data_IF_794221572382
#
_entry.id   IF_794221572382
#
_cell.length_a   1.000
_cell.length_b   1.000
_cell.length_c   1.000
_cell.angle_alpha   90.00
_cell.angle_beta   90.00
_cell.angle_gamma   90.00
#
_symmetry.space_group_name_H-M   'P 1'
#
loop_
_entity.id
_entity.type
_entity.pdbx_description
1 polymer ?
#
# COMPACT_ATOMS: atom_id res chain seq x y z
N UNK A 1 12.50 68.79 -16.27
CA UNK A 1 13.32 67.66 -15.57
C UNK A 1 12.34 66.57 -15.42
N UNK A 2 10.68 66.97 -15.77
CA UNK A 2 9.78 66.13 -15.71
C UNK A 2 8.84 64.65 -16.56
N UNK A 3 9.55 65.33 -17.80
CA UNK A 3 8.93 64.78 -19.04
C UNK A 3 9.71 63.27 -19.56
N UNK A 4 11.39 63.34 -19.51
CA UNK A 4 12.03 62.02 -19.70
C UNK A 4 11.97 60.90 -18.99
N UNK A 5 11.56 61.42 -17.41
CA UNK A 5 11.21 60.20 -16.94
C UNK A 5 10.05 59.29 -17.12
N UNK A 6 9.16 59.63 -17.52
CA UNK A 6 7.73 59.50 -17.43
C UNK A 6 7.93 58.66 -19.38
N UNK A 7 8.82 59.11 -20.17
CA UNK A 7 8.55 58.47 -21.26
C UNK A 7 9.24 57.25 -20.62
N UNK A 8 10.71 56.83 -20.08
CA UNK A 8 11.88 56.29 -19.54
C UNK A 8 10.50 54.94 -18.74
N UNK A 9 9.98 55.02 -17.76
CA UNK A 9 9.49 54.80 -17.13
C UNK A 9 8.14 53.59 -17.97
N UNK A 10 7.57 54.34 -19.11
CA UNK A 10 6.16 53.56 -19.80
C UNK A 10 7.05 52.76 -20.83
N UNK A 11 8.31 52.91 -21.39
CA UNK A 11 9.10 52.21 -22.01
C UNK A 11 9.52 50.92 -21.18
N UNK A 12 9.88 50.65 -19.88
CA UNK A 12 10.39 50.01 -19.18
C UNK A 12 9.55 49.41 -18.52
N UNK A 13 7.95 49.97 -18.56
CA UNK A 13 6.26 49.21 -18.32
C UNK A 13 6.26 48.24 -19.03
N UNK A 14 6.39 48.79 -20.56
CA UNK A 14 5.96 48.12 -21.30
C UNK A 14 7.15 46.94 -21.91
N UNK A 15 8.30 46.46 -21.91
CA UNK A 15 8.81 45.00 -21.56
C UNK A 15 9.11 44.52 -20.70
N UNK A 16 8.52 45.17 -19.47
CA UNK A 16 7.40 44.22 -18.14
C UNK A 16 6.72 43.29 -18.44
N UNK A 17 5.74 44.12 -19.29
CA UNK A 17 4.34 42.82 -19.69
C UNK A 17 4.94 42.12 -20.81
N UNK A 18 6.39 41.41 -21.70
CA UNK A 18 6.57 40.96 -22.54
C UNK A 18 6.87 39.60 -21.90
N UNK A 19 7.29 39.80 -21.03
CA UNK A 19 8.22 38.89 -20.16
C UNK A 19 6.85 37.25 -19.07
N UNK A 20 5.96 37.24 -19.48
CA UNK A 20 4.76 36.83 -18.24
C UNK A 20 4.60 35.32 -19.40
N UNK A 21 5.63 34.66 -20.15
CA UNK A 21 5.38 33.26 -20.28
C UNK A 21 4.84 32.68 -19.19
N UNK A 22 3.02 32.28 -19.88
CA UNK A 22 2.64 31.08 -18.90
C UNK A 22 3.52 30.15 -18.58
N UNK A 23 3.80 29.86 -17.52
CA UNK A 23 4.23 28.72 -16.81
C UNK A 23 3.35 28.00 -17.32
N UNK A 24 3.24 26.92 -18.01
CA UNK A 24 2.98 25.50 -17.80
C UNK A 24 3.13 24.67 -16.40
N UNK A 25 2.06 24.05 -15.71
CA UNK A 25 2.06 23.74 -14.58
C UNK A 25 2.49 22.39 -15.93
N UNK A 26 3.51 22.24 -15.09
CA UNK A 26 4.25 20.96 -15.38
C UNK A 26 3.74 20.01 -14.68
N UNK A 27 2.64 19.06 -15.03
CA UNK A 27 1.94 17.72 -14.06
C UNK A 27 3.28 16.94 -13.55
N UNK A 28 3.67 16.86 -12.87
CA UNK A 28 4.95 16.03 -11.91
C UNK A 28 3.85 14.77 -12.09
N UNK A 29 3.97 13.85 -12.47
CA UNK A 29 3.15 12.23 -12.06
C UNK A 29 4.30 11.25 -11.71
N UNK A 30 4.36 10.59 -10.81
CA UNK A 30 4.81 9.95 -9.81
C UNK A 30 4.63 8.32 -9.67
N UNK A 31 4.64 7.64 -10.58
CA UNK A 31 4.34 6.47 -10.58
C UNK A 31 4.40 5.68 -8.55
N UNK A 32 4.05 4.99 -8.19
CA UNK A 32 4.38 4.53 -6.80
C UNK A 32 3.78 3.11 -6.64
N UNK A 33 4.62 2.16 -6.08
CA UNK A 33 4.18 0.64 -5.67
C UNK A 33 4.11 0.54 -4.81
N UNK A 34 2.55 -0.26 -4.19
CA UNK A 34 2.32 -0.49 -3.06
C UNK A 34 2.86 -1.91 -2.66
N UNK A 35 3.65 -2.25 -1.84
CA UNK A 35 4.51 -3.33 -1.53
C UNK A 35 3.57 -4.21 -0.45
N UNK A 36 2.80 -5.15 -0.12
CA UNK A 36 2.00 -6.22 0.48
C UNK A 36 3.03 -6.91 1.55
N UNK A 37 3.10 -6.80 2.95
CA UNK A 37 3.85 -7.98 2.97
C UNK A 37 2.52 -8.47 4.27
N UNK A 38 2.39 -9.84 3.94
CA UNK A 38 1.01 -10.26 5.12
C UNK A 38 1.98 -11.10 6.28
N UNK A 39 1.37 -10.83 7.60
CA UNK A 39 1.93 -11.74 8.65
C UNK A 39 1.06 -11.79 9.67
N UNK A 40 1.71 -12.97 10.33
CA UNK A 40 0.80 -13.45 11.59
C UNK A 40 1.39 -13.40 12.61
N UNK A 41 0.97 -12.37 13.45
CA UNK A 41 1.92 -12.93 14.88
C UNK A 41 1.21 -13.55 16.07
N UNK A 42 2.17 -14.33 16.81
CA UNK A 42 1.76 -16.04 17.38
C UNK A 42 2.52 -15.63 19.10
N UNK A 43 1.75 -15.99 20.28
CA UNK A 43 2.33 -15.87 21.40
C UNK A 43 3.10 -17.29 21.65
N UNK A 44 3.67 -17.43 22.59
CA UNK A 44 4.47 -18.47 23.30
C UNK A 44 3.98 -19.72 23.25
N UNK A 45 2.67 -19.95 23.38
CA UNK A 45 1.82 -21.12 22.60
C UNK A 45 1.17 -21.18 21.58
N UNK A 46 1.37 -20.86 20.85
CA UNK A 46 0.92 -20.82 19.24
C UNK A 46 -0.39 -19.68 19.41
N UNK A 47 -1.17 -18.60 20.34
CA UNK A 47 -1.97 -18.34 20.02
C UNK A 47 -2.16 -16.61 19.41
N UNK A 48 -2.87 -16.44 18.44
CA UNK A 48 -2.68 -15.20 17.38
C UNK A 48 -2.61 -13.72 18.68
N UNK A 49 -1.86 -13.24 18.71
CA UNK A 49 -2.04 -11.84 19.01
C UNK A 49 -2.20 -10.52 18.37
N UNK A 50 -3.72 -10.29 18.62
CA UNK A 50 -4.53 -9.30 18.02
C UNK A 50 -4.66 -7.56 18.23
N UNK A 51 -3.77 -7.63 19.17
CA UNK A 51 -3.35 -5.72 19.51
C UNK A 51 -2.50 -5.61 19.44
N UNK A 52 -1.10 -6.02 18.29
CA UNK A 52 -0.46 -5.77 17.99
C UNK A 52 -0.30 -3.92 16.91
N UNK A 53 0.54 -3.36 17.00
CA UNK A 53 -0.11 -1.78 16.43
C UNK A 53 1.41 -1.98 15.27
N UNK A 54 1.04 -0.89 14.75
CA UNK A 54 2.18 -0.03 13.80
C UNK A 54 3.81 -0.18 14.51
N UNK A 55 3.13 0.24 15.55
CA UNK A 55 4.89 1.01 16.38
C UNK A 55 5.16 -0.03 16.95
N UNK A 56 5.15 -1.71 16.72
CA UNK A 56 5.46 -2.85 17.36
C UNK A 56 6.16 -3.34 16.03
N UNK A 57 6.18 -2.61 14.59
CA UNK A 57 6.67 -3.51 13.94
C UNK A 57 8.00 -2.60 13.13
N UNK A 58 8.90 -3.36 12.60
CA UNK A 58 10.02 -2.90 12.17
C UNK A 58 10.15 -3.36 11.03
N UNK A 59 10.38 -3.29 9.84
CA UNK A 59 10.47 -3.71 8.00
C UNK A 59 11.95 -3.09 8.12
N UNK A 60 12.52 -4.51 7.29
CA UNK A 60 14.12 -4.21 7.32
C UNK A 60 14.89 -5.03 6.10
N UNK A 61 15.20 -4.68 5.29
CA UNK A 61 15.44 -5.11 4.05
C UNK A 61 16.79 -4.42 3.66
N UNK A 62 17.76 -5.48 3.45
CA UNK A 62 19.17 -5.26 2.86
C UNK A 62 20.12 -4.57 3.82
N UNK A 63 19.36 -4.51 5.20
CA UNK A 63 19.83 -4.10 6.75
C UNK A 63 19.69 -2.49 6.43
N UNK A 64 18.40 -2.19 5.79
CA UNK A 64 17.79 -0.71 5.59
C UNK A 64 16.51 -0.50 6.55
N UNK A 65 16.09 0.12 7.38
CA UNK A 65 14.77 0.22 7.49
C UNK A 65 14.00 1.12 6.70
N UNK A 66 12.80 0.08 6.56
CA UNK A 66 11.75 0.28 5.28
C UNK A 66 10.59 1.04 6.34
N UNK A 67 9.93 2.34 5.35
CA UNK A 67 9.16 3.01 6.21
C UNK A 67 7.23 2.17 5.20
N UNK A 68 7.16 2.17 6.86
CA UNK A 68 5.54 1.26 6.89
C UNK A 68 4.63 2.13 7.27
N UNK A 69 4.22 2.29 5.39
CA UNK A 69 2.97 3.06 5.35
C UNK A 69 1.37 3.05 5.94
N UNK A 70 1.22 1.82 5.33
CA UNK A 70 0.24 1.12 5.98
C UNK A 70 -0.15 0.29 6.72
N UNK A 71 -0.88 -0.09 7.56
CA UNK A 71 -0.52 -0.88 8.70
C UNK A 71 -1.93 -1.84 9.08
N UNK A 72 -2.81 -2.72 8.42
CA UNK A 72 -4.23 -3.05 8.71
C UNK A 72 -4.21 -3.97 8.98
N UNK A 73 -5.19 -4.82 10.39
CA UNK A 73 -5.69 -6.07 10.25
C UNK A 73 -6.39 -6.40 9.52
N UNK A 74 -6.48 -7.01 8.41
CA UNK A 74 -7.29 -7.13 7.13
C UNK A 74 -8.31 -8.65 7.73
N UNK A 75 -9.65 -8.35 7.89
CA UNK A 75 -10.70 -9.91 8.01
C UNK A 75 -10.76 -9.73 6.65
N UNK A 76 -9.81 -10.12 5.76
CA UNK A 76 -11.07 -9.95 4.37
C UNK A 76 -11.87 -11.79 4.30
N UNK A 77 -12.85 -11.57 3.74
CA UNK A 77 -13.18 -12.68 3.39
C UNK A 77 -12.64 -13.63 2.49
N UNK A 78 -12.29 -15.32 3.26
CA UNK A 78 -11.81 -16.06 2.13
C UNK A 78 -12.70 -17.05 1.74
N UNK A 79 -12.73 -17.77 0.76
CA UNK A 79 -13.21 -18.76 0.27
C UNK A 79 -12.19 -19.94 -0.16
N UNK A 80 -13.12 -20.81 0.31
CA UNK A 80 -12.78 -22.20 0.47
C UNK A 80 -13.39 -23.34 -0.15
N UNK A 81 -12.51 -23.82 -1.73
CA UNK A 81 -13.21 -25.23 -1.82
C UNK A 81 -12.51 -25.97 -1.74
N UNK A 82 -13.60 -27.18 -1.27
CA UNK A 82 -12.75 -28.90 -0.42
C UNK A 82 -12.99 -29.73 -1.19
N UNK A 83 -11.60 -30.44 -1.70
CA UNK A 83 -12.40 -31.61 -2.51
C UNK A 83 -11.88 -32.46 -2.25
N UNK A 84 -13.19 -33.47 -1.56
CA UNK A 84 -12.51 -35.04 -1.31
C UNK A 84 -12.91 -36.17 -2.06
N UNK A 85 -11.55 -37.14 -2.33
CA UNK A 85 -11.46 -37.83 -2.77
C UNK A 85 -12.12 -39.49 -2.19
N UNK A 86 -13.36 -39.93 -3.24
CA UNK A 86 -14.31 -40.80 -3.31
C UNK A 86 -13.43 -42.10 -3.56
N UNK A 87 -12.47 -42.12 -4.65
CA UNK A 87 -11.77 -43.39 -4.82
C UNK A 87 -11.61 -44.44 -3.53
N UNK A 88 -12.05 -45.88 -4.43
CA UNK A 88 -12.19 -46.89 -3.61
C UNK A 88 -10.78 -47.22 -2.42
N UNK A 89 -9.67 -46.38 -2.99
CA UNK A 89 -8.53 -46.65 -2.10
C UNK A 89 -8.42 -45.83 -0.75
N UNK A 90 -9.62 -44.64 -0.50
CA UNK A 90 -9.65 -43.62 0.29
C UNK A 90 -10.89 -44.16 1.28
N UNK A 91 -11.54 -45.16 1.19
CA UNK A 91 -13.18 -45.79 1.38
C UNK A 91 -12.65 -46.04 2.72
N UNK A 92 -11.38 -46.96 3.47
CA UNK A 92 -11.46 -46.97 4.95
C UNK A 92 -11.17 -45.60 5.79
N UNK A 93 -10.76 -44.76 5.32
CA UNK A 93 -10.64 -43.44 5.82
C UNK A 93 -11.58 -42.50 5.76
N UNK A 94 -12.59 -42.33 4.72
CA UNK A 94 -13.51 -42.14 4.24
C UNK A 94 -14.52 -40.97 5.22
N UNK A 95 -14.62 -41.71 6.07
CA UNK A 95 -15.17 -40.97 7.20
C UNK A 95 -14.34 -39.94 8.15
N UNK A 96 -13.15 -40.61 8.60
CA UNK A 96 -12.02 -39.45 9.02
C UNK A 96 -11.99 -38.42 8.46
N UNK A 97 -11.69 -38.48 6.96
CA UNK A 97 -11.72 -37.35 5.94
C UNK A 97 -12.51 -36.62 6.09
N UNK A 98 -14.08 -37.00 6.44
CA UNK A 98 -15.64 -36.20 6.58
C UNK A 98 -15.23 -35.65 7.80
N UNK A 99 -15.15 -36.06 9.03
CA UNK A 99 -14.97 -35.39 10.40
C UNK A 99 -13.29 -34.50 10.40
N UNK A 100 -12.29 -35.02 9.64
CA UNK A 100 -11.55 -33.48 9.21
C UNK A 100 -12.11 -32.52 8.88
N UNK A 101 -12.50 -32.64 7.74
CA UNK A 101 -13.37 -31.09 6.69
C UNK A 101 -14.26 -30.68 7.59
N UNK A 102 -15.14 -30.93 8.48
CA UNK A 102 -15.75 -30.45 9.10
C UNK A 102 -15.25 -29.52 10.34
N UNK A 103 -13.82 -30.29 10.60
CA UNK A 103 -13.46 -29.42 11.64
C UNK A 103 -12.41 -28.27 11.50
N UNK A 104 -12.03 -28.49 10.03
CA UNK A 104 -11.50 -27.81 9.00
C UNK A 104 -12.06 -26.03 8.98
N UNK A 105 -13.43 -26.35 8.89
CA UNK A 105 -14.41 -25.44 8.61
C UNK A 105 -15.13 -24.53 10.03
#
# INVERSE_FOLDING_TARGET
MKIGAVLFALVFSLVAVVGVSAQDDEVIRVDTELVEVPMTVLDATGKPILSIRQDDIAIIEDGKRQELTVFASASVPFEVALLLDTSGSTRSELQLIQRAAQHFI
#
